data_IF_002513337032
#
_entry.id   IF_002513337032
#
_cell.length_a   1.000
_cell.length_b   1.000
_cell.length_c   1.000
_cell.angle_alpha   90.00
_cell.angle_beta   90.00
_cell.angle_gamma   90.00
#
_symmetry.space_group_name_H-M   'P 1'
#
loop_
_entity.id
_entity.type
_entity.pdbx_description
1 polymer ?
#
# COMPACT_ATOMS: atom_id res chain seq x y z
N UNK A 1 20.37 3.43 -10.56
CA UNK A 1 20.05 3.00 -9.46
C UNK A 1 20.13 4.53 -8.25
N UNK A 2 20.89 5.37 -8.66
CA UNK A 2 20.19 6.63 -7.34
C UNK A 2 19.42 6.86 -7.51
N UNK A 3 18.29 7.37 -8.22
CA UNK A 3 16.98 7.61 -7.60
C UNK A 3 16.14 6.56 -6.69
N UNK A 4 16.52 4.95 -6.94
CA UNK A 4 16.10 4.33 -5.91
C UNK A 4 16.89 4.30 -4.86
N UNK A 5 18.05 4.54 -4.91
CA UNK A 5 18.55 4.59 -3.25
C UNK A 5 18.08 5.82 -2.40
N UNK A 6 17.70 6.85 -3.47
CA UNK A 6 17.22 8.43 -2.57
C UNK A 6 15.59 8.35 -2.19
N UNK A 7 15.18 7.13 -2.87
CA UNK A 7 13.96 6.98 -2.37
C UNK A 7 13.96 6.09 -1.03
N UNK A 8 14.73 5.24 -1.15
CA UNK A 8 14.86 4.02 -0.01
C UNK A 8 15.26 4.82 1.25
N UNK A 9 16.40 5.88 0.98
CA UNK A 9 16.81 6.74 2.00
C UNK A 9 15.82 7.90 2.92
N UNK A 10 15.22 8.01 2.06
CA UNK A 10 13.58 8.91 2.48
C UNK A 10 12.91 8.11 3.38
N UNK A 11 12.45 6.90 2.70
CA UNK A 11 11.63 6.48 3.41
C UNK A 11 11.99 5.65 4.86
N UNK A 12 13.60 5.01 4.49
CA UNK A 12 14.16 4.71 5.60
C UNK A 12 15.21 5.70 5.99
N UNK A 13 15.32 6.37 6.92
CA UNK A 13 16.63 7.35 6.67
C UNK A 13 17.71 6.91 7.26
N UNK A 14 17.67 6.03 8.51
CA UNK A 14 18.65 4.98 9.35
C UNK A 14 18.46 3.61 9.35
N UNK A 15 19.47 2.55 8.18
CA UNK A 15 19.18 1.35 8.46
C UNK A 15 19.26 0.92 9.47
N UNK A 16 17.73 -0.26 10.04
CA UNK A 16 18.05 -1.05 11.26
C UNK A 16 16.76 -1.80 10.90
N UNK A 17 17.10 -3.20 11.34
CA UNK A 17 16.46 -4.67 11.15
C UNK A 17 15.08 -4.21 12.07
N UNK A 18 14.88 -3.30 13.03
CA UNK A 18 13.67 -3.07 13.84
C UNK A 18 12.46 -2.62 12.89
N UNK A 19 13.02 -1.94 12.17
CA UNK A 19 12.22 -0.96 11.34
C UNK A 19 11.27 -2.09 10.31
N UNK A 20 10.29 -2.33 10.57
CA UNK A 20 9.44 -3.35 9.41
C UNK A 20 8.46 -1.68 8.51
N UNK A 21 8.89 -2.55 7.41
CA UNK A 21 8.19 -2.18 5.79
C UNK A 21 7.23 -3.06 5.60
N UNK A 22 6.07 -2.64 5.60
CA UNK A 22 4.47 -3.46 4.79
C UNK A 22 5.05 -3.50 3.28
N UNK A 23 5.25 -3.96 2.54
CA UNK A 23 5.29 -4.11 1.40
C UNK A 23 4.64 -4.69 0.39
N UNK A 24 3.55 -4.19 -0.61
CA UNK A 24 2.33 -4.98 -1.53
C UNK A 24 3.01 -6.23 -1.96
N UNK A 25 2.21 -7.27 -1.83
CA UNK A 25 2.92 -8.56 -2.77
C UNK A 25 1.93 -8.18 -3.94
N UNK A 26 2.33 -7.78 -4.84
CA UNK A 26 1.79 -7.84 -6.06
C UNK A 26 2.65 -8.43 -6.95
N UNK A 27 2.02 -9.66 -7.52
CA UNK A 27 2.83 -11.09 -8.30
C UNK A 27 2.77 -10.41 -9.96
N UNK A 28 1.84 -9.72 -9.75
CA UNK A 28 1.61 -9.28 -11.41
C UNK A 28 2.05 -7.85 -11.86
N UNK A 29 2.64 -7.36 -12.87
CA UNK A 29 2.66 -5.73 -13.12
C UNK A 29 2.13 -6.06 -14.79
N UNK A 30 1.36 -6.06 -15.08
CA UNK A 30 0.94 -5.41 -16.43
C UNK A 30 1.13 -4.19 -16.38
N UNK A 31 2.25 -3.68 -16.97
CA UNK A 31 2.80 -2.96 -17.10
C UNK A 31 1.71 -1.88 -18.35
N UNK A 32 1.19 -0.89 -17.89
CA UNK A 32 0.39 -0.19 -18.84
C UNK A 32 0.95 0.07 -20.14
N UNK A 33 0.18 -0.19 -21.41
CA UNK A 33 0.71 -0.35 -22.52
C UNK A 33 1.61 1.01 -22.81
N UNK A 34 2.65 1.08 -23.11
CA UNK A 34 3.12 1.63 -23.69
C UNK A 34 4.28 2.88 -22.62
N UNK A 35 3.88 2.02 -21.10
CA UNK A 35 4.94 3.07 -19.90
C UNK A 35 5.52 1.62 -19.61
N UNK A 36 7.13 2.15 -18.97
CA UNK A 36 8.22 1.53 -19.08
C UNK A 36 7.65 0.83 -17.67
N UNK A 37 7.83 0.00 -17.44
CA UNK A 37 7.56 -1.59 -15.94
C UNK A 37 8.44 -0.51 -14.67
N UNK A 38 7.31 0.01 -13.59
CA UNK A 38 7.86 0.19 -12.63
C UNK A 38 9.05 -0.50 -11.88
N UNK A 39 10.25 -0.22 -11.26
CA UNK A 39 11.08 -0.98 -10.97
C UNK A 39 11.12 -1.79 -9.65
N UNK A 40 9.77 -2.33 -9.02
CA UNK A 40 9.77 -2.35 -7.68
C UNK A 40 10.72 -3.37 -7.67
N UNK A 41 10.96 -4.64 -8.02
CA UNK A 41 11.63 -5.71 -7.75
C UNK A 41 12.81 -4.75 -6.87
N UNK A 42 13.56 -3.98 -7.83
CA UNK A 42 14.61 -3.07 -7.15
C UNK A 42 14.59 -2.43 -6.34
N UNK A 43 13.38 -1.78 -6.10
CA UNK A 43 12.91 -0.65 -5.51
C UNK A 43 13.08 -1.65 -4.00
N UNK A 44 12.35 -2.75 -4.01
CA UNK A 44 12.08 -3.87 -2.63
C UNK A 44 13.10 -3.93 -1.98
N UNK A 45 14.12 -4.63 -2.95
CA UNK A 45 15.64 -5.52 -2.90
C UNK A 45 16.05 -4.29 -2.03
N UNK A 46 16.57 -2.89 -2.82
CA UNK A 46 17.19 -1.24 -1.55
C UNK A 46 16.82 -1.25 -0.76
N UNK A 47 15.20 -1.27 -0.35
CA UNK A 47 14.55 -1.45 1.25
C UNK A 47 14.99 -2.36 2.08
N UNK A 48 14.67 -3.93 1.09
CA UNK A 48 15.70 -4.90 1.91
C UNK A 48 17.00 -4.77 2.73
N UNK A 49 17.58 -4.13 2.04
CA UNK A 49 19.18 -3.65 2.61
C UNK A 49 19.03 -2.68 3.94
N UNK A 50 17.80 -2.31 4.08
CA UNK A 50 17.73 -1.25 5.26
C UNK A 50 16.90 -1.18 6.49
N UNK A 51 15.55 -2.07 5.92
CA UNK A 51 14.59 -2.78 7.25
C UNK A 51 14.09 -3.74 6.62
N UNK A 52 13.54 -4.45 7.71
CA UNK A 52 12.59 -5.58 7.41
C UNK A 52 11.69 -5.42 6.89
N UNK A 53 11.55 -5.97 5.53
CA UNK A 53 10.19 -6.18 4.15
C UNK A 53 9.20 -7.11 4.64
N UNK A 54 8.14 -6.49 4.66
CA UNK A 54 7.15 -7.74 4.78
C UNK A 54 5.83 -7.71 3.98
N UNK A 55 6.27 -8.96 2.53
CA UNK A 55 5.08 -9.01 1.61
C UNK A 55 3.22 -8.77 2.67
N UNK A 56 2.92 -8.02 2.36
CA UNK A 56 1.20 -8.10 2.57
C UNK A 56 0.42 -8.10 1.10
N UNK A 57 -0.62 -8.76 1.29
CA UNK A 57 -1.71 -9.12 0.30
C UNK A 57 -2.56 -7.63 0.14
N UNK A 58 -2.50 -7.81 -0.99
CA UNK A 58 -3.30 -6.16 -1.95
C UNK A 58 -5.01 -6.24 -1.54
N UNK A 59 -5.47 -7.50 -1.08
CA UNK A 59 -6.87 -7.52 -1.67
C UNK A 59 -7.91 -6.73 -0.89
N UNK A 60 -8.39 -5.65 -1.31
CA UNK A 60 -9.35 -5.23 -1.32
C UNK A 60 -8.63 -3.84 -0.66
N UNK A 61 -7.62 -3.91 -0.47
CA UNK A 61 -7.12 -2.43 0.56
C UNK A 61 -6.89 -1.16 -0.23
N UNK A 62 -7.19 -1.02 -1.40
CA UNK A 62 -7.50 0.53 -2.27
C UNK A 62 -9.06 0.57 -2.02
N UNK A 63 -10.04 -0.25 -1.99
CA UNK A 63 -11.41 -0.48 -2.18
C UNK A 63 -12.35 -0.26 -0.98
N UNK A 64 -11.88 -0.54 0.19
CA UNK A 64 -12.15 -0.08 1.08
C UNK A 64 -11.31 0.83 2.19
N UNK A 65 -12.40 1.88 2.74
CA UNK A 65 -11.96 2.65 3.60
C UNK A 65 -11.35 2.44 4.64
N UNK A 66 -9.97 3.39 5.04
CA UNK A 66 -9.31 3.22 5.85
C UNK A 66 -9.66 3.71 7.58
N UNK A 67 -11.12 4.47 7.31
CA UNK A 67 -11.43 4.89 8.60
C UNK A 67 -12.85 3.98 8.83
N UNK A 68 -13.50 3.75 7.90
CA UNK A 68 -14.80 2.86 8.13
C UNK A 68 -14.96 1.50 7.84
N UNK A 69 -13.75 1.35 6.78
CA UNK A 69 -13.94 -0.47 6.15
C UNK A 69 -14.45 -1.10 5.36
N UNK A 70 -15.85 0.34 5.18
CA UNK A 70 -16.89 -0.24 4.35
C UNK A 70 -16.85 0.38 2.42
N UNK A 71 -17.21 -0.51 2.24
CA UNK A 71 -16.60 -0.35 0.57
C UNK A 71 -16.92 0.98 -0.08
N UNK A 72 -15.80 1.93 -0.44
CA UNK A 72 -15.89 2.66 -1.13
C UNK A 72 -16.39 3.01 -2.79
N UNK A 73 -17.27 3.97 -2.99
CA UNK A 73 -17.90 4.48 -4.05
C UNK A 73 -17.35 5.49 -4.87
N UNK A 74 -17.62 5.26 -6.00
CA UNK A 74 -17.35 6.67 -7.24
C UNK A 74 -18.12 7.44 -6.88
N UNK A 75 -17.28 8.64 -6.23
CA UNK A 75 -17.59 10.14 -6.11
C UNK A 75 -18.55 10.15 -7.94
N UNK A 76 -19.68 10.39 -7.51
CA UNK A 76 -20.84 10.56 -8.36
C UNK A 76 -21.08 12.03 -8.81
N UNK A 77 -20.44 13.18 -7.64
CA UNK A 77 -21.05 14.56 -7.73
C UNK A 77 -18.88 15.15 -7.81
N UNK A 78 -18.40 14.53 -8.48
CA UNK A 78 -16.72 15.10 -8.19
C UNK A 78 -16.66 15.26 -10.21
N UNK A 79 -16.04 16.11 -11.03
CA UNK A 79 -15.95 16.49 -12.26
C UNK A 79 -14.99 14.56 -12.41
N UNK A 80 -14.09 14.34 -11.58
CA UNK A 80 -13.16 13.15 -11.53
C UNK A 80 -14.13 11.80 -10.98
N UNK A 81 -14.72 10.94 -11.95
CA UNK A 81 -15.75 9.88 -11.11
C UNK A 81 -14.39 8.87 -11.20
N UNK A 82 -13.43 8.96 -11.26
CA UNK A 82 -12.53 7.52 -10.54
C UNK A 82 -11.87 7.99 -9.36
N UNK A 83 -12.48 8.63 -8.68
CA UNK A 83 -12.37 8.85 -7.01
C UNK A 83 -13.26 8.15 -6.59
N UNK A 84 -13.00 7.95 -5.39
CA UNK A 84 -13.35 6.95 -4.71
C UNK A 84 -13.63 6.90 -3.07
N UNK A 85 -14.90 7.12 -2.67
CA UNK A 85 -15.13 7.80 -1.17
C UNK A 85 -16.10 6.65 -0.56
N UNK A 86 -15.72 7.17 0.94
CA UNK A 86 -16.70 6.25 1.91
C UNK A 86 -18.26 7.32 2.26
N UNK A 87 -19.18 7.12 2.67
CA UNK A 87 -20.35 7.78 2.89
C UNK A 87 -20.08 8.68 4.36
N UNK A 88 -18.72 8.11 4.98
CA UNK A 88 -18.88 8.71 6.24
C UNK A 88 -17.76 9.62 6.35
N UNK A 89 -16.62 9.92 5.46
CA UNK A 89 -14.98 10.30 5.31
C UNK A 89 -15.04 11.56 3.98
N UNK A 90 -14.66 12.21 4.47
CA UNK A 90 -14.11 12.91 3.22
C UNK A 90 -12.99 12.15 1.94
N UNK A 91 -13.41 12.25 0.49
CA UNK A 91 -12.54 11.88 -0.21
C UNK A 91 -10.87 11.61 0.14
N UNK A 92 -10.34 10.38 0.18
CA UNK A 92 -8.54 10.33 0.72
C UNK A 92 -8.03 10.14 -0.27
N UNK A 93 -6.95 10.28 -0.77
CA UNK A 93 -6.06 10.34 -1.97
C UNK A 93 -6.25 8.48 -2.01
N UNK A 94 -6.44 7.76 -3.18
CA UNK A 94 -6.54 6.05 -3.10
C UNK A 94 -5.11 5.56 -2.61
N UNK A 95 -3.82 6.11 -2.90
CA UNK A 95 -2.78 5.06 -2.85
C UNK A 95 -2.72 5.33 -0.89
N UNK A 96 -2.88 6.67 -0.49
CA UNK A 96 -2.66 6.79 0.80
C UNK A 96 -3.74 6.03 1.75
N UNK A 97 -4.85 5.45 1.64
CA UNK A 97 -6.12 4.94 1.61
C UNK A 97 -5.57 3.47 1.83
N UNK A 98 -5.05 2.67 0.72
CA UNK A 98 -4.87 1.77 0.97
C UNK A 98 -3.35 1.33 1.40
N UNK A 99 -2.32 2.70 1.68
CA UNK A 99 -0.95 2.20 2.66
C UNK A 99 -1.19 1.93 3.48
N UNK A 100 -2.41 2.76 4.38
CA UNK A 100 -3.03 2.74 5.73
C UNK A 100 -3.96 1.69 6.01
N UNK A 101 -4.23 0.90 5.04
CA UNK A 101 -5.14 -0.38 5.02
C UNK A 101 -3.44 -1.88 5.60
N UNK A 102 -2.70 -1.33 4.45
CA UNK A 102 -1.77 -2.37 4.43
C UNK A 102 -1.00 -2.17 5.91
N UNK A 103 -1.27 -1.28 5.97
CA UNK A 103 -0.30 -0.93 7.76
C UNK A 103 -1.11 -1.65 8.76
N UNK A 104 -2.62 -1.48 8.85
CA UNK A 104 -3.24 -2.02 9.54
C UNK A 104 -3.06 -3.48 9.92
N UNK A 105 -2.86 -4.39 8.20
CA UNK A 105 -2.94 -5.58 8.37
C UNK A 105 -1.28 -6.06 8.58
N UNK A 106 -0.31 -5.32 8.91
CA UNK A 106 0.85 -5.33 9.41
C UNK A 106 0.68 -5.61 10.25
N UNK A 107 -0.08 -4.36 11.32
CA UNK A 107 -0.25 -4.97 12.57
C UNK A 107 -0.73 -5.96 13.41
N UNK A 108 -1.75 -6.06 12.73
CA UNK A 108 -2.46 -7.34 12.90
C UNK A 108 -1.70 -8.53 12.57
N UNK A 109 -0.77 -8.60 11.59
CA UNK A 109 0.40 -9.71 11.62
C UNK A 109 1.22 -9.69 12.77
N UNK A 110 1.76 -8.52 13.12
CA UNK A 110 2.58 -8.39 13.94
C UNK A 110 2.18 -9.20 15.28
N UNK A 111 1.02 -8.75 16.02
CA UNK A 111 0.35 -8.92 17.21
C UNK A 111 -0.24 -10.59 17.29
N UNK A 112 -0.35 -11.68 15.82
CA UNK A 112 -0.55 -12.33 15.99
C UNK A 112 -2.10 -13.09 16.11
N UNK A 113 -2.73 -11.52 15.80
CA UNK A 113 -4.39 -11.54 15.69
C UNK A 113 -5.16 -11.76 14.32
N UNK A 114 -4.66 -12.38 13.60
CA UNK A 114 -4.46 -13.22 12.27
C UNK A 114 -5.30 -11.69 11.20
N UNK A 115 -5.75 -12.57 10.33
CA UNK A 115 -6.38 -10.80 9.02
C UNK A 115 -7.40 -10.51 9.31
N UNK A 116 -7.91 -9.66 9.74
CA UNK A 116 -8.82 -8.46 9.73
C UNK A 116 -10.42 -9.08 8.35
N UNK A 117 -11.51 -9.37 8.95
CA UNK A 117 -12.54 -9.95 7.98
C UNK A 117 -12.71 -9.73 7.00
N UNK A 118 -12.96 -8.17 7.05
CA UNK A 118 -13.02 -7.24 6.06
C UNK A 118 -11.76 -7.21 5.00
N UNK A 119 -10.66 -7.67 5.26
CA UNK A 119 -9.61 -8.53 3.80
C UNK A 119 -9.59 -9.19 3.55
N UNK A 120 -10.31 -10.78 4.09
CA UNK A 120 -10.37 -11.50 3.57
C UNK A 120 -11.23 -12.33 2.25
N UNK A 121 -10.13 -12.90 1.78
CA UNK A 121 -10.59 -13.35 0.00
C UNK A 121 -12.22 -13.62 -0.02
#
# INVERSE_FOLDING_TARGET
MEAIDALTKQLVPIPSPQVCVAFRDRSYQDGLRGIPRAPVKAFRKALEQRATVLLMDEFRTSKLCSCCHQSLRRARQLINRNVLCCKKSLCRNRDVNAAINILEHLKCRLLDLGRLATFQP
#
